data_IF_367170801025
#
_entry.id   IF_367170801025
#
_cell.length_a   1.000
_cell.length_b   1.000
_cell.length_c   1.000
_cell.angle_alpha   90.00
_cell.angle_beta   90.00
_cell.angle_gamma   90.00
#
_symmetry.space_group_name_H-M   'P 1'
#
loop_
_entity.id
_entity.type
_entity.pdbx_description
1 polymer ?
#
# COMPACT_ATOMS: atom_id res chain seq x y z
N UNK A 1 -14.97 16.33 12.26
CA UNK A 1 -14.78 15.02 11.50
C UNK A 1 -15.98 14.85 10.98
N UNK A 2 -16.86 14.68 11.30
CA UNK A 2 -18.38 14.55 10.40
C UNK A 2 -18.46 15.05 9.26
N UNK A 3 -18.46 16.71 9.30
CA UNK A 3 -18.58 17.52 8.06
C UNK A 3 -17.89 17.25 6.82
N UNK A 4 -16.67 17.27 7.44
CA UNK A 4 -15.28 16.57 6.35
C UNK A 4 -15.83 15.17 6.16
N UNK A 5 -16.00 14.37 7.00
CA UNK A 5 -16.32 12.88 5.95
C UNK A 5 -17.59 13.05 4.95
N UNK A 6 -18.70 13.89 5.53
CA UNK A 6 -19.33 13.92 4.06
C UNK A 6 -19.17 14.77 3.07
N UNK A 7 -18.41 15.76 3.35
CA UNK A 7 -17.53 16.39 2.07
C UNK A 7 -16.67 15.37 1.44
N UNK A 8 -16.06 14.48 1.66
CA UNK A 8 -15.09 13.57 1.51
C UNK A 8 -16.07 12.36 0.52
N UNK A 9 -17.43 12.33 1.58
CA UNK A 9 -18.05 11.16 0.47
C UNK A 9 -19.00 12.07 -1.06
N UNK A 10 -18.85 13.15 -0.35
CA UNK A 10 -19.84 13.67 -1.56
C UNK A 10 -19.06 13.97 -3.09
N UNK A 11 -18.00 14.37 -3.14
CA UNK A 11 -16.87 14.69 -3.69
C UNK A 11 -16.13 13.28 -4.63
N UNK A 12 -16.11 12.10 -3.57
CA UNK A 12 -15.92 10.59 -4.07
C UNK A 12 -17.01 10.45 -5.26
N UNK A 13 -18.41 10.43 -4.76
CA UNK A 13 -19.45 10.12 -5.27
C UNK A 13 -19.74 11.08 -6.50
N UNK A 14 -19.90 12.48 -7.02
CA UNK A 14 -20.03 13.25 -7.20
C UNK A 14 -18.43 13.26 -8.49
N UNK A 15 -17.73 12.68 -8.48
CA UNK A 15 -16.18 12.61 -9.98
C UNK A 15 -16.43 10.91 -10.00
N UNK A 16 -17.02 10.37 -9.11
CA UNK A 16 -16.85 8.24 -9.28
C UNK A 16 -15.54 8.21 -8.99
N UNK A 17 -14.95 8.48 -7.78
CA UNK A 17 -13.45 8.26 -7.54
C UNK A 17 -13.10 6.60 -7.25
N UNK A 18 -13.75 5.78 -7.03
CA UNK A 18 -13.65 4.80 -6.86
C UNK A 18 -13.68 3.89 -8.56
N UNK A 19 -13.92 4.45 -9.41
CA UNK A 19 -13.55 3.94 -10.84
C UNK A 19 -12.17 4.26 -11.43
N UNK A 20 -11.32 5.71 -10.66
CA UNK A 20 -10.00 5.90 -11.18
C UNK A 20 -9.13 4.70 -10.99
N UNK A 21 -8.87 4.59 -12.50
CA UNK A 21 -7.73 3.25 -12.39
C UNK A 21 -6.36 3.38 -13.31
N UNK A 22 -5.22 3.25 -13.15
CA UNK A 22 -4.33 3.08 -13.33
C UNK A 22 -3.79 1.81 -13.38
N UNK A 23 -3.55 1.44 -15.20
CA UNK A 23 -2.95 -0.17 -15.01
C UNK A 23 -4.06 -0.84 -14.81
N UNK A 24 -5.30 -0.69 -14.65
CA UNK A 24 -6.46 -1.62 -14.72
C UNK A 24 -6.75 -1.62 -13.16
N UNK A 25 -5.96 -1.36 -12.38
CA UNK A 25 -5.62 -1.02 -10.55
C UNK A 25 -6.55 0.03 -10.16
N UNK A 26 -7.88 -0.21 -9.45
CA UNK A 26 -8.49 1.24 -8.14
C UNK A 26 -7.17 1.74 -8.00
N UNK A 27 -7.08 3.19 -8.33
CA UNK A 27 -5.63 3.73 -7.12
C UNK A 27 -6.79 4.63 -6.14
N UNK A 28 -7.80 4.92 -5.87
CA UNK A 28 -8.71 5.84 -5.03
C UNK A 28 -8.01 5.40 -3.82
N UNK A 29 -8.40 4.39 -3.56
CA UNK A 29 -8.12 3.33 -2.18
C UNK A 29 -6.30 3.82 -1.70
N UNK A 30 -5.81 3.61 -2.24
CA UNK A 30 -4.57 4.32 -1.95
C UNK A 30 -4.23 5.61 -1.67
N UNK A 31 -5.08 6.36 -2.41
CA UNK A 31 -5.18 7.76 -2.19
C UNK A 31 -5.76 8.71 -1.38
N UNK A 32 -7.05 7.72 -0.95
CA UNK A 32 -7.84 8.03 0.03
C UNK A 32 -7.83 8.64 1.69
N UNK A 33 -7.20 8.52 2.14
CA UNK A 33 -6.75 8.80 3.43
C UNK A 33 -5.67 10.01 3.21
N UNK A 34 -4.36 9.51 2.61
CA UNK A 34 -3.86 11.60 2.26
C UNK A 34 -4.82 12.28 1.46
N UNK A 35 -5.80 12.17 0.50
CA UNK A 35 -6.54 13.02 0.22
C UNK A 35 -7.63 13.35 1.48
N UNK A 36 -8.21 12.55 2.47
CA UNK A 36 -9.01 13.17 3.60
C UNK A 36 -7.71 14.29 4.30
N UNK A 37 -6.77 13.77 5.20
CA UNK A 37 -5.80 14.04 5.34
C UNK A 37 -5.69 15.86 5.22
N UNK A 38 -5.25 15.69 3.66
CA UNK A 38 -4.91 17.13 3.20
C UNK A 38 -6.20 17.96 3.24
N UNK A 39 -7.48 17.32 2.72
CA UNK A 39 -8.60 18.17 3.13
C UNK A 39 -8.75 18.83 4.21
N UNK A 40 -8.87 17.72 5.41
CA UNK A 40 -9.13 17.69 6.65
C UNK A 40 -7.80 18.89 7.47
N UNK A 41 -6.46 18.91 7.13
CA UNK A 41 -5.27 20.03 7.72
C UNK A 41 -5.88 21.29 6.63
N UNK A 42 -6.50 21.30 5.97
CA UNK A 42 -6.65 22.87 5.50
C UNK A 42 -8.07 23.41 6.06
N UNK A 43 -8.66 22.55 6.37
CA UNK A 43 -9.99 22.67 6.91
C UNK A 43 -10.02 23.62 8.44
N UNK A 44 -8.96 22.88 9.22
CA UNK A 44 -8.90 22.41 10.51
C UNK A 44 -7.38 23.13 11.61
N UNK A 45 -6.29 23.19 9.98
CA UNK A 45 -5.01 23.58 10.37
C UNK A 45 -4.48 22.33 11.25
N UNK A 46 -4.71 21.19 11.05
CA UNK A 46 -4.10 20.32 12.06
C UNK A 46 -3.59 19.11 11.24
N UNK A 47 -2.42 19.04 11.43
CA UNK A 47 -1.66 18.40 10.48
C UNK A 47 -1.56 16.50 10.86
N UNK A 48 -2.64 15.98 10.65
CA UNK A 48 -2.95 14.35 10.71
C UNK A 48 -1.81 13.40 10.22
N UNK A 49 -1.52 13.63 8.96
CA UNK A 49 -1.04 13.03 8.19
C UNK A 49 1.06 13.04 8.63
N UNK A 50 1.46 13.53 9.73
CA UNK A 50 2.58 13.82 9.86
C UNK A 50 3.08 12.73 10.64
N UNK A 51 2.59 11.46 10.71
CA UNK A 51 2.83 10.72 11.99
C UNK A 51 3.24 8.98 11.59
N UNK A 52 3.01 8.65 10.36
CA UNK A 52 3.35 7.21 9.88
C UNK A 52 4.45 6.85 8.97
N UNK A 53 4.63 7.42 7.74
CA UNK A 53 5.18 6.90 6.16
C UNK A 53 6.11 7.48 5.84
N UNK A 54 5.99 9.27 5.99
CA UNK A 54 6.95 10.29 5.56
C UNK A 54 8.15 10.77 6.22
N UNK A 55 8.24 9.89 7.60
CA UNK A 55 9.37 10.68 7.80
C UNK A 55 10.74 9.43 7.58
N UNK A 56 11.09 8.71 6.49
CA UNK A 56 12.10 8.17 6.63
C UNK A 56 12.51 8.85 4.96
N UNK A 57 13.82 9.49 5.78
CA UNK A 57 14.55 10.22 4.79
C UNK A 57 14.59 9.06 3.25
N UNK A 58 14.99 9.38 1.85
CA UNK A 58 15.19 8.68 0.90
C UNK A 58 16.58 8.04 1.44
N UNK A 59 17.57 8.86 2.60
CA UNK A 59 18.70 7.90 2.75
C UNK A 59 17.96 6.43 3.72
N UNK A 60 16.86 6.83 4.53
CA UNK A 60 16.69 5.33 5.18
C UNK A 60 15.47 4.57 4.50
N UNK A 61 15.05 5.31 3.55
CA UNK A 61 14.23 4.26 2.51
C UNK A 61 15.46 3.80 1.39
N UNK A 62 16.53 4.08 1.03
CA UNK A 62 17.89 3.23 0.25
C UNK A 62 18.19 2.36 1.26
N UNK A 63 18.31 2.68 2.77
CA UNK A 63 18.99 1.73 3.72
C UNK A 63 18.03 0.45 4.49
N UNK A 64 16.37 0.88 3.91
CA UNK A 64 15.67 -0.25 4.41
C UNK A 64 15.59 -0.82 2.98
N UNK A 65 15.76 -0.49 1.94
CA UNK A 65 15.92 -1.45 0.84
C UNK A 65 17.37 -2.16 0.59
N UNK A 66 18.40 -1.63 1.24
CA UNK A 66 19.81 -3.15 1.31
C UNK A 66 19.81 -3.86 2.35
N UNK A 67 18.88 -3.50 3.31
CA UNK A 67 18.59 -4.11 4.71
C UNK A 67 17.97 -5.46 3.95
N UNK A 68 16.74 -5.11 3.21
CA UNK A 68 15.74 -6.04 2.41
C UNK A 68 16.38 -7.52 1.65
N UNK A 69 17.42 -6.63 0.89
CA UNK A 69 18.02 -7.51 -0.30
C UNK A 69 18.50 -8.80 0.16
N UNK A 70 19.04 -9.15 1.53
CA UNK A 70 19.00 -10.65 1.89
C UNK A 70 17.79 -11.68 1.73
N UNK A 71 16.43 -11.14 2.31
CA UNK A 71 14.84 -11.09 2.36
C UNK A 71 14.73 -11.55 0.50
N UNK A 72 14.83 -10.49 -0.18
CA UNK A 72 13.92 -10.74 -1.54
C UNK A 72 14.73 -12.07 -2.15
N UNK A 73 15.66 -12.39 -1.45
CA UNK A 73 16.18 -13.64 -2.18
C UNK A 73 15.58 -15.00 -1.33
N UNK A 74 15.25 -14.67 -0.14
CA UNK A 74 14.84 -15.95 1.00
C UNK A 74 13.61 -16.67 0.53
N UNK A 75 13.08 -15.69 -0.66
CA UNK A 75 11.16 -16.18 -1.48
C UNK A 75 11.44 -17.44 -2.14
N UNK A 76 12.19 -18.55 -2.19
CA UNK A 76 12.55 -19.73 -3.07
C UNK A 76 10.74 -20.73 -2.45
N UNK A 77 10.07 -19.88 -2.45
CA UNK A 77 8.19 -21.08 -2.55
C UNK A 77 8.68 -21.10 -4.26
N UNK A 78 9.15 -22.58 -4.45
CA UNK A 78 8.57 -23.33 -5.53
C UNK A 78 7.20 -24.37 -5.07
N UNK A 79 6.16 -23.89 -4.86
CA UNK A 79 5.37 -24.72 -4.29
C UNK A 79 3.89 -24.09 -3.90
N UNK A 80 2.74 -24.47 -4.79
CA UNK A 80 1.44 -24.14 -4.36
C UNK A 80 0.62 -23.98 -3.14
N UNK A 81 0.15 -23.09 -2.80
CA UNK A 81 0.10 -22.41 -1.63
C UNK A 81 -1.64 -22.30 -1.87
N UNK A 82 -2.75 -22.87 -1.12
CA UNK A 82 -4.02 -22.73 -1.18
C UNK A 82 -5.01 -21.51 -0.33
N UNK A 83 -3.97 -20.83 1.19
CA UNK A 83 -4.14 -19.79 0.98
C UNK A 83 -3.12 -18.81 0.66
N UNK A 84 -2.98 -17.75 0.43
CA UNK A 84 -2.30 -15.79 0.86
C UNK A 84 -2.87 -15.45 1.51
N UNK A 85 -1.82 -15.25 3.21
CA UNK A 85 -2.21 -14.36 4.04
C UNK A 85 -1.83 -13.43 3.53
N UNK A 86 -2.00 -12.00 3.96
CA UNK A 86 -1.23 -10.76 3.68
C UNK A 86 -1.27 -10.24 5.01
N UNK A 87 0.18 -10.33 5.16
CA UNK A 87 0.65 -9.55 6.63
C UNK A 87 0.97 -8.41 6.74
N UNK A 88 1.31 -7.81 7.76
CA UNK A 88 2.08 -6.23 8.22
C UNK A 88 3.07 -6.71 9.24
N UNK A 89 4.35 -6.34 8.80
CA UNK A 89 5.78 -6.90 10.31
C UNK A 89 5.50 -6.26 11.28
N UNK A 90 4.91 -5.46 11.51
CA UNK A 90 4.02 -4.76 12.89
C UNK A 90 3.28 -5.54 13.33
N UNK A 91 2.62 -6.85 13.05
CA UNK A 91 1.47 -7.50 13.63
C UNK A 91 2.11 -8.21 14.66
N UNK A 92 3.57 -8.60 14.20
CA UNK A 92 4.50 -9.98 14.80
C UNK A 92 5.49 -9.13 16.17
N UNK A 93 4.26 -8.94 17.27
CA UNK A 93 5.17 -8.19 18.55
C UNK A 93 4.92 -9.46 19.51
N UNK A 94 4.19 -10.51 19.70
CA UNK A 94 4.22 -11.42 20.68
C UNK A 94 5.11 -12.82 20.26
N UNK A 95 5.61 -13.34 21.05
CA UNK A 95 6.76 -14.13 21.31
C UNK A 95 5.98 -15.68 21.68
N UNK A 96 5.88 -16.48 20.89
CA UNK A 96 5.09 -17.95 21.31
C UNK A 96 6.51 -19.21 20.93
N UNK A 97 6.73 -19.83 21.67
CA UNK A 97 7.46 -20.82 21.51
C UNK A 97 8.80 -20.44 21.62
N UNK A 98 9.51 -18.79 21.85
CA UNK A 98 10.71 -18.48 21.23
C UNK A 98 10.74 -17.42 19.89
N UNK A 99 10.01 -17.60 19.23
CA UNK A 99 9.51 -17.37 17.67
C UNK A 99 8.71 -16.18 17.26
N UNK A 100 8.84 -15.34 17.37
CA UNK A 100 7.65 -14.25 16.79
C UNK A 100 6.60 -14.22 16.24
N UNK A 101 5.32 -13.90 16.64
CA UNK A 101 4.13 -14.44 16.34
C UNK A 101 2.99 -13.52 15.66
N UNK A 102 2.35 -13.36 14.94
CA UNK A 102 1.52 -12.54 14.16
C UNK A 102 0.24 -13.32 14.42
N UNK A 103 -0.84 -12.73 15.77
CA UNK A 103 -2.12 -13.20 15.91
C UNK A 103 -3.23 -13.33 15.04
N UNK A 104 -3.18 -12.95 13.46
CA UNK A 104 -3.99 -12.82 12.85
C UNK A 104 -3.69 -13.96 11.77
N UNK A 105 -2.55 -14.22 11.02
CA UNK A 105 -2.40 -14.97 10.49
C UNK A 105 -1.18 -16.51 11.14
N UNK A 106 -0.74 -16.51 12.19
CA UNK A 106 0.23 -17.34 12.44
C UNK A 106 -1.03 -18.80 12.91
N UNK A 107 -2.16 -18.21 13.30
CA UNK A 107 -2.90 -19.19 13.83
C UNK A 107 -2.91 -19.96 13.04
N UNK A 108 -2.98 -19.85 11.44
CA UNK A 108 -3.26 -20.95 10.09
C UNK A 108 -1.80 -21.91 10.36
N UNK A 109 -0.79 -21.76 11.01
CA UNK A 109 -0.04 -23.14 11.72
C UNK A 109 -0.62 -23.84 12.72
N UNK A 110 -1.44 -23.92 13.56
CA UNK A 110 -2.40 -24.74 14.40
C UNK A 110 -3.49 -25.44 13.40
N UNK A 111 -3.38 -25.48 12.33
CA UNK A 111 -3.95 -26.46 11.57
C UNK A 111 -4.06 -27.16 10.48
N UNK A 112 -3.34 -28.07 11.06
CA UNK A 112 -3.07 -29.64 10.07
C UNK A 112 -3.25 -29.50 9.01
N UNK A 113 -4.39 -29.31 8.42
CA UNK A 113 -4.46 -29.75 6.88
C UNK A 113 -4.60 -28.32 5.94
N UNK A 114 -4.31 -27.57 6.78
CA UNK A 114 -4.34 -25.84 5.77
C UNK A 114 -2.84 -25.86 5.11
N UNK A 115 -2.73 -25.69 4.21
CA UNK A 115 -1.59 -25.05 3.21
C UNK A 115 -1.34 -23.48 2.59
N UNK A 116 -1.10 -23.21 3.50
CA UNK A 116 -0.97 -21.36 3.49
C UNK A 116 0.33 -20.78 3.41
N UNK A 117 0.75 -19.79 2.62
CA UNK A 117 1.92 -18.87 2.86
C UNK A 117 1.43 -17.49 3.16
N UNK A 118 2.41 -17.25 4.27
CA UNK A 118 2.14 -15.34 4.57
C UNK A 118 2.93 -14.56 3.89
N UNK A 119 2.28 -13.09 2.94
CA UNK A 119 3.39 -12.51 2.67
C UNK A 119 3.14 -11.47 3.85
N UNK A 120 4.78 -11.19 4.24
CA UNK A 120 4.94 -10.04 5.01
C UNK A 120 5.50 -9.25 4.57
N UNK A 121 4.53 -8.01 4.21
CA UNK A 121 5.40 -6.53 3.93
C UNK A 121 5.90 -5.67 5.05
N UNK A 122 6.89 -5.46 4.84
CA UNK A 122 7.49 -4.18 5.44
C UNK A 122 6.82 -2.70 5.94
N UNK A 123 6.25 -2.49 7.55
CA UNK A 123 5.70 -1.25 7.61
C UNK A 123 6.74 -0.62 8.65
N UNK A 124 7.85 -1.69 9.22
CA UNK A 124 8.91 -1.00 10.47
C UNK A 124 10.06 -1.89 9.72
N UNK A 125 11.20 -1.74 10.59
CA UNK A 125 12.93 -1.46 10.04
C UNK A 125 13.28 -3.37 9.65
N UNK A 126 12.44 -3.95 10.66
CA UNK A 126 13.28 -5.11 10.30
C UNK A 126 11.94 -6.43 10.40
N UNK A 127 12.44 -7.35 9.38
CA UNK A 127 11.07 -8.69 9.27
C UNK A 127 11.85 -9.19 10.87
N UNK A 128 11.00 -9.97 11.46
CA UNK A 128 11.16 -11.33 12.01
C UNK A 128 12.03 -12.05 11.32
N UNK A 129 13.54 -12.50 12.13
CA UNK A 129 14.36 -13.30 11.94
C UNK A 129 14.36 -14.66 12.06
N UNK A 130 12.91 -14.61 12.77
CA UNK A 130 12.79 -15.65 13.23
C UNK A 130 10.71 -16.03 13.58
N UNK A 131 10.55 -16.10 12.42
CA UNK A 131 8.65 -16.28 12.43
C UNK A 131 8.22 -17.28 12.91
N UNK A 132 6.80 -17.11 13.72
CA UNK A 132 6.23 -18.89 13.87
C UNK A 132 6.10 -19.40 12.93
N UNK A 133 5.21 -18.87 11.80
CA UNK A 133 4.63 -19.61 10.85
C UNK A 133 5.81 -20.44 9.75
N UNK A 134 5.84 -21.14 9.21
CA UNK A 134 7.25 -21.78 8.29
C UNK A 134 6.80 -21.43 7.15
N UNK A 135 6.04 -21.04 6.41
CA UNK A 135 6.21 -20.38 5.42
C UNK A 135 5.74 -18.94 5.09
N UNK A 136 7.29 -17.81 5.21
CA UNK A 136 6.36 -16.34 5.08
C UNK A 136 7.90 -16.56 3.90
N UNK A 137 7.03 -15.43 3.11
CA UNK A 137 7.68 -14.38 2.07
C UNK A 137 7.43 -13.08 2.44
N UNK A 138 8.77 -12.30 2.27
CA UNK A 138 8.89 -11.05 2.62
C UNK A 138 8.79 -10.37 1.21
N UNK A 139 7.59 -9.51 1.06
CA UNK A 139 7.24 -8.31 0.53
C UNK A 139 7.90 -7.36 -0.03
N UNK A 140 9.20 -7.08 0.62
CA UNK A 140 10.28 -6.33 0.83
C UNK A 140 10.25 -5.22 -0.79
N UNK A 141 10.57 -6.04 -1.64
CA UNK A 141 10.87 -6.11 -3.30
C UNK A 141 9.29 -4.91 -3.72
N UNK A 142 8.30 -5.00 -3.52
CA UNK A 142 7.28 -4.66 -3.39
C UNK A 142 7.08 -3.06 -3.00
N UNK A 143 7.43 -2.96 -1.58
CA UNK A 143 7.82 -1.60 -1.15
C UNK A 143 8.81 -0.87 -1.66
N UNK A 144 9.92 -1.33 -2.09
CA UNK A 144 10.95 -0.79 -2.71
C UNK A 144 10.73 -0.12 -4.04
N UNK A 145 10.17 -1.21 -5.10
CA UNK A 145 10.20 -0.42 -6.51
C UNK A 145 8.99 0.12 -7.06
N UNK A 146 7.64 0.44 -6.03
CA UNK A 146 6.98 1.12 -5.94
C UNK A 146 6.95 2.30 -4.98
N UNK A 147 7.92 2.40 -3.84
CA UNK A 147 8.55 3.76 -3.36
C UNK A 147 9.78 4.74 -4.68
N UNK A 148 10.28 3.28 -5.24
CA UNK A 148 11.07 4.07 -6.44
C UNK A 148 10.05 4.96 -7.26
N UNK A 149 9.05 3.88 -8.00
CA UNK A 149 8.01 4.32 -8.84
C UNK A 149 7.50 5.80 -8.24
N UNK A 150 7.28 6.35 -6.63
CA UNK A 150 7.09 7.69 -6.17
C UNK A 150 7.64 8.54 -6.52
N UNK A 151 9.07 8.05 -6.70
CA UNK A 151 10.14 9.21 -6.52
C UNK A 151 10.16 9.83 -8.33
N UNK A 152 10.21 8.43 -9.00
CA UNK A 152 10.43 8.84 -10.29
C UNK A 152 9.32 8.41 -11.59
N UNK A 153 7.93 8.71 -10.90
CA UNK A 153 6.59 8.37 -11.69
C UNK A 153 6.54 8.44 -13.53
N UNK A 154 7.71 9.03 -13.94
CA UNK A 154 8.21 9.12 -15.55
C UNK A 154 8.34 7.90 -15.92
N UNK A 155 9.05 6.96 -15.43
CA UNK A 155 9.73 5.36 -15.77
C UNK A 155 8.71 4.79 -15.49
N UNK A 156 6.97 5.10 -15.07
CA UNK A 156 6.20 3.75 -14.59
C UNK A 156 4.79 3.85 -15.47
N UNK A 157 4.64 5.32 -15.34
CA UNK A 157 2.89 5.59 -16.06
C UNK A 157 3.06 6.14 -17.46
N UNK A 158 2.30 5.82 -18.18
CA UNK A 158 1.91 6.17 -19.54
C UNK A 158 1.93 7.26 -19.89
N UNK A 159 1.83 8.19 -20.86
CA UNK A 159 1.59 9.53 -21.08
C UNK A 159 0.08 9.55 -21.21
N UNK A 160 -1.01 8.89 -21.28
CA UNK A 160 -2.30 8.67 -21.53
C UNK A 160 -2.82 8.96 -20.01
N UNK A 161 -2.08 7.85 -19.10
CA UNK A 161 -2.51 7.95 -17.51
C UNK A 161 -2.05 9.22 -16.75
N UNK A 162 -1.07 9.71 -17.23
CA UNK A 162 -0.82 11.13 -16.31
C UNK A 162 -1.64 12.07 -17.19
N UNK A 163 -1.96 12.21 -18.25
CA UNK A 163 -2.96 13.22 -18.57
C UNK A 163 -4.53 12.66 -18.31
N UNK A 164 -5.10 11.68 -17.97
CA UNK A 164 -5.92 10.84 -17.53
C UNK A 164 -6.04 11.44 -15.32
N UNK A 165 -5.18 11.38 -15.36
CA UNK A 165 -4.35 11.61 -13.40
C UNK A 165 -4.65 12.70 -13.38
N UNK A 166 -4.00 14.20 -14.71
CA UNK A 166 -4.21 15.71 -13.94
C UNK A 166 -5.16 16.26 -14.39
N UNK A 167 -5.87 15.73 -15.33
CA UNK A 167 -7.75 16.20 -15.57
C UNK A 167 -8.58 15.79 -14.17
N UNK A 168 -8.48 14.22 -13.89
CA UNK A 168 -9.06 13.96 -12.59
C UNK A 168 -8.59 15.24 -11.31
N UNK A 169 -7.24 15.64 -10.95
CA UNK A 169 -6.77 16.24 -10.40
C UNK A 169 -7.66 18.03 -10.37
N UNK A 170 -7.78 18.11 -11.74
CA UNK A 170 -8.32 19.65 -11.83
C UNK A 170 -10.15 19.57 -11.37
N UNK A 171 -10.77 18.65 -12.00
CA UNK A 171 -11.98 18.21 -11.31
C UNK A 171 -12.14 17.99 -9.78
N UNK A 172 -11.38 17.47 -9.51
CA UNK A 172 -11.19 17.09 -7.74
C UNK A 172 -10.77 19.00 -7.08
N UNK A 173 -9.62 19.16 -8.17
CA UNK A 173 -9.19 20.75 -7.31
C UNK A 173 -10.73 22.12 -7.58
N UNK A 174 -11.46 21.94 -8.91
CA UNK A 174 -12.75 22.55 -9.31
C UNK A 174 -13.55 22.37 -8.39
N UNK A 175 -14.27 21.44 -7.69
CA UNK A 175 -14.85 20.59 -6.93
C UNK A 175 -14.39 21.39 -5.50
N UNK A 176 -13.34 21.47 -4.66
CA UNK A 176 -12.86 21.87 -3.36
C UNK A 176 -13.21 23.10 -3.75
N UNK A 177 -12.64 23.87 -4.17
CA UNK A 177 -12.58 25.22 -4.95
C UNK A 177 -14.29 25.89 -4.70
N UNK A 178 -14.95 25.15 -5.36
CA UNK A 178 -16.72 25.08 -5.02
C UNK A 178 -17.18 25.71 -3.72
N UNK A 179 -16.49 24.42 -2.98
CA UNK A 179 -17.07 24.84 -1.44
C UNK A 179 -15.74 25.40 -0.58
N UNK A 180 -15.13 26.56 -0.77
CA UNK A 180 -14.46 27.27 -0.32
C UNK A 180 -13.24 26.63 -0.27
N UNK A 181 -12.51 25.63 -0.74
CA UNK A 181 -11.42 24.53 -0.23
C UNK A 181 -10.38 24.73 -0.84
N UNK A 182 -9.27 25.75 -0.49
CA UNK A 182 -8.21 25.58 -1.30
C UNK A 182 -6.73 24.65 -1.02
N UNK A 183 -6.87 23.86 -2.02
CA UNK A 183 -5.78 23.00 -1.15
C UNK A 183 -4.55 22.99 -2.90
N UNK A 184 -3.51 23.13 -2.18
CA UNK A 184 -2.68 23.25 -3.47
C UNK A 184 -2.79 22.69 -4.75
N UNK A 185 -3.09 22.72 -6.23
CA UNK A 185 -3.04 21.83 -7.00
C UNK A 185 -2.06 21.00 -6.99
N UNK A 186 -0.47 21.37 -7.00
CA UNK A 186 0.14 20.99 -7.63
C UNK A 186 0.39 19.65 -6.22
N UNK A 187 0.14 19.60 -5.31
CA UNK A 187 0.32 19.10 -3.40
C UNK A 187 -0.92 18.10 -3.99
N UNK A 188 -1.92 18.12 -4.01
CA UNK A 188 -2.98 17.02 -4.76
C UNK A 188 -2.61 16.44 -6.04
N UNK A 189 -2.20 16.68 -6.81
CA UNK A 189 -1.75 16.72 -7.88
C UNK A 189 -0.54 15.25 -7.72
N UNK A 190 0.41 15.68 -7.09
CA UNK A 190 1.47 15.16 -6.35
C UNK A 190 0.93 14.19 -5.76
N UNK A 191 0.84 13.53 -4.69
CA UNK A 191 0.04 13.30 -4.15
C UNK A 191 -0.88 11.86 -5.03
N UNK A 192 -2.11 11.98 -5.69
CA UNK A 192 -2.86 10.98 -6.99
C UNK A 192 -1.43 10.81 -7.77
N UNK A 193 -1.00 10.94 -8.24
CA UNK A 193 0.18 10.52 -9.29
C UNK A 193 1.18 9.92 -8.39
N UNK A 194 1.42 9.82 -7.46
CA UNK A 194 2.46 9.12 -6.39
C UNK A 194 1.86 7.99 -6.80
N UNK A 195 0.59 7.97 -6.15
CA UNK A 195 -0.14 6.65 -6.09
C UNK A 195 0.08 5.67 -7.08
N UNK A 196 -0.46 6.27 -8.50
CA UNK A 196 -0.81 5.59 -9.59
C UNK A 196 0.21 5.09 -9.94
N UNK A 197 1.72 5.59 -9.67
CA UNK A 197 3.52 5.21 -9.68
C UNK A 197 3.19 4.23 -9.19
N UNK A 198 3.07 4.07 -7.37
CA UNK A 198 3.25 3.22 -7.19
C UNK A 198 2.89 1.84 -7.58
N UNK A 199 1.29 1.73 -7.61
CA UNK A 199 0.37 0.57 -8.43
C UNK A 199 1.00 0.41 -9.63
N UNK A 200 1.44 0.84 -10.41
CA UNK A 200 2.01 1.23 -11.63
C UNK A 200 3.64 0.14 -12.20
N UNK A 201 4.39 0.91 -11.22
CA UNK A 201 5.65 -0.04 -10.86
C UNK A 201 5.41 -1.42 -10.08
N UNK A 202 4.85 -1.66 -9.01
CA UNK A 202 4.53 -2.70 -8.66
C UNK A 202 3.78 -4.14 -8.99
N UNK A 203 2.87 -3.29 -9.96
CA UNK A 203 1.88 -4.92 -10.61
C UNK A 203 2.49 -5.64 -11.39
N UNK A 204 3.74 -5.67 -11.98
CA UNK A 204 4.04 -7.17 -12.74
C UNK A 204 5.10 -7.85 -11.35
N UNK A 205 5.62 -7.43 -10.02
CA UNK A 205 6.27 -8.19 -9.38
C UNK A 205 4.99 -8.83 -8.63
N UNK A 206 3.67 -8.08 -8.24
CA UNK A 206 2.43 -9.28 -8.03
C UNK A 206 1.85 -9.91 -8.39
N UNK A 207 1.53 -9.78 -9.89
CA UNK A 207 0.92 -10.60 -10.79
C UNK A 207 2.08 -12.07 -10.66
N UNK A 208 3.20 -11.76 -10.57
CA UNK A 208 4.32 -12.77 -10.84
C UNK A 208 4.12 -13.47 -9.45
N UNK A 209 3.92 -13.06 -8.39
CA UNK A 209 4.15 -13.94 -6.83
C UNK A 209 2.90 -14.19 -6.94
N UNK A 210 1.49 -13.63 -7.76
CA UNK A 210 0.38 -15.02 -7.86
C UNK A 210 0.67 -15.98 -8.67
N UNK A 211 0.65 -15.67 -9.82
CA UNK A 211 0.89 -16.60 -10.70
C UNK A 211 1.98 -17.79 -9.75
N UNK A 212 2.89 -17.64 -8.92
CA UNK A 212 3.90 -18.35 -8.71
C UNK A 212 3.17 -19.34 -7.14
N UNK A 213 2.48 -18.32 -6.45
CA UNK A 213 1.54 -18.80 -5.46
C UNK A 213 0.53 -19.90 -5.92
N UNK A 214 -0.06 -19.52 -6.61
CA UNK A 214 -1.27 -19.63 -7.20
C UNK A 214 -2.64 -19.74 -6.13
N UNK A 215 -2.61 -18.74 -5.37
CA UNK A 215 -3.97 -19.33 -4.34
C UNK A 215 -5.26 -19.34 -4.65
N UNK A 216 -5.90 -19.98 -4.06
CA UNK A 216 -7.21 -20.18 -4.16
C UNK A 216 -8.06 -19.26 -2.87
N UNK A 217 -7.63 -18.75 -1.95
CA UNK A 217 -7.95 -18.16 -0.86
C UNK A 217 -7.44 -16.93 -0.61
N UNK A 218 -7.51 -15.72 -0.42
CA UNK A 218 -6.68 -14.76 0.04
C UNK A 218 -6.91 -13.73 1.03
N UNK A 219 -6.80 -14.10 2.48
CA UNK A 219 -7.11 -13.44 3.73
C UNK A 219 -5.86 -12.24 3.52
N UNK A 220 -6.55 -11.20 3.80
CA UNK A 220 -6.09 -9.67 4.37
C UNK A 220 -6.07 -9.12 5.41
N UNK A 221 -4.86 -9.13 6.24
CA UNK A 221 -5.27 -7.75 7.30
C UNK A 221 -5.61 -6.37 6.79
N UNK A 222 -7.05 -6.31 6.96
CA UNK A 222 -7.67 -4.84 6.74
C UNK A 222 -6.88 -3.92 8.10
N UNK A 223 -5.28 -3.36 7.22
CA UNK A 223 -4.54 -2.13 7.78
C UNK A 223 -4.22 -2.07 6.26
N UNK A 224 -4.09 -0.65 6.31
CA UNK A 224 -3.54 0.49 5.12
C UNK A 224 -2.01 0.36 4.64
N UNK A 225 -1.54 -0.67 4.17
CA UNK A 225 -0.54 -1.34 3.57
C UNK A 225 -0.66 -2.11 2.20
N UNK A 226 1.11 -2.18 1.48
CA UNK A 226 0.38 -2.92 0.53
C UNK A 226 0.06 -3.94 0.13
N UNK A 227 -0.46 -4.53 0.99
CA UNK A 227 -1.42 -5.47 1.06
C UNK A 227 -2.40 -5.55 0.06
N UNK A 228 -3.08 -3.49 -0.21
CA UNK A 228 -4.14 -3.41 -1.42
C UNK A 228 -3.92 -4.01 -2.40
N UNK A 229 -2.24 -3.82 -2.95
CA UNK A 229 -2.43 -4.24 -4.32
C UNK A 229 -2.44 -5.67 -5.09
N UNK A 230 -2.58 -6.97 -4.01
CA UNK A 230 -3.12 -7.90 -4.23
C UNK A 230 -4.78 -8.04 -4.02
#
# INVERSE_FOLDING_TARGET
MEEVAKLIVEIERELDLFDFRCCNIPVWWFTRDRFVGLVYNKITGLNILQSAAEYLTTKYKIKKVIDSIPYIFKTSVNKSFDILALSTASARRHKENGKDFDVFFDILSFIDSVNYVILETPDHWYHSKDPYSKYVIYGDIISLVGNIGREFPFLYIKPNDYKRTKDLCKSIYSSLCKRSIQVEFEVLYSTILKSCAFVCATRYIVEKLLEKINPKIILSECGYSPSHMI
#
